data_IF_319351645764
#
_entry.id   IF_319351645764
#
_cell.length_a   1.000
_cell.length_b   1.000
_cell.length_c   1.000
_cell.angle_alpha   90.00
_cell.angle_beta   90.00
_cell.angle_gamma   90.00
#
_symmetry.space_group_name_H-M   'P 1'
#
loop_
_entity.id
_entity.type
_entity.pdbx_description
1 polymer ?
#
# COMPACT_ATOMS: atom_id res chain seq x y z
N UNK A 1 4.66 26.26 4.36
CA UNK A 1 5.48 25.67 3.30
C UNK A 1 5.44 24.48 3.91
N UNK A 2 5.61 23.09 4.04
CA UNK A 2 6.16 21.97 4.75
C UNK A 2 7.57 21.62 3.58
N UNK A 3 8.37 21.36 5.69
CA UNK A 3 9.83 21.12 4.92
C UNK A 3 9.90 19.64 4.13
N UNK A 4 10.83 20.29 3.01
CA UNK A 4 11.45 18.98 2.28
C UNK A 4 12.48 18.21 2.63
N UNK A 5 12.95 17.43 3.08
CA UNK A 5 13.81 16.31 3.62
C UNK A 5 14.62 15.70 2.18
N UNK A 6 16.07 15.54 1.83
CA UNK A 6 17.03 15.50 1.18
C UNK A 6 17.64 14.21 1.49
N UNK A 7 17.79 12.83 0.94
CA UNK A 7 18.36 11.69 1.78
C UNK A 7 19.25 10.90 0.15
N UNK A 8 20.40 10.71 0.72
CA UNK A 8 21.46 10.05 -0.22
C UNK A 8 20.40 8.67 -0.11
N UNK A 9 20.24 7.94 0.68
CA UNK A 9 20.51 6.06 0.86
C UNK A 9 18.88 5.90 1.70
N UNK A 10 17.96 4.76 1.23
CA UNK A 10 17.14 4.18 1.82
C UNK A 10 17.42 3.99 3.28
N UNK A 11 18.52 3.97 3.52
CA UNK A 11 19.52 3.52 5.32
C UNK A 11 19.17 4.78 5.79
N UNK A 12 19.52 6.29 5.26
CA UNK A 12 19.42 7.43 5.87
C UNK A 12 17.72 7.57 5.99
N UNK A 13 17.24 7.18 5.44
CA UNK A 13 15.40 7.65 5.25
C UNK A 13 15.37 6.20 6.68
N UNK A 14 15.18 5.29 6.84
CA UNK A 14 14.84 4.32 7.49
C UNK A 14 15.65 4.80 9.25
N UNK A 15 17.03 5.03 8.79
CA UNK A 15 17.27 5.87 10.35
C UNK A 15 16.58 7.43 10.64
N UNK A 16 16.34 8.02 9.44
CA UNK A 16 15.20 9.23 9.92
C UNK A 16 13.88 9.01 10.33
N UNK A 17 13.35 7.75 10.53
CA UNK A 17 12.28 7.20 10.37
C UNK A 17 12.48 6.79 11.68
N UNK A 18 13.55 6.10 12.15
CA UNK A 18 13.37 5.69 13.54
C UNK A 18 13.77 6.73 14.54
N UNK A 19 14.45 8.10 14.26
CA UNK A 19 14.51 9.00 15.02
C UNK A 19 13.44 9.98 15.26
N UNK A 20 12.62 10.27 14.40
CA UNK A 20 10.76 10.65 14.26
C UNK A 20 10.22 9.80 15.46
N UNK A 21 10.45 8.40 15.44
CA UNK A 21 9.21 7.68 16.31
C UNK A 21 10.20 7.49 17.64
N UNK A 22 11.71 8.74 17.73
CA UNK A 22 12.24 8.06 19.06
C UNK A 22 12.59 9.21 19.57
N UNK A 23 12.01 10.70 18.99
CA UNK A 23 12.17 11.63 19.87
C UNK A 23 10.85 12.13 20.92
N UNK A 24 11.50 11.43 22.07
CA UNK A 24 10.92 11.42 23.61
C UNK A 24 10.74 12.82 24.01
N UNK A 25 10.89 14.26 23.71
CA UNK A 25 10.42 15.26 23.88
C UNK A 25 9.32 15.64 25.04
N UNK A 26 8.38 15.09 24.93
CA UNK A 26 7.36 14.87 26.40
C UNK A 26 6.28 13.80 25.98
N UNK A 27 6.15 13.34 27.53
CA UNK A 27 4.99 12.67 27.24
C UNK A 27 3.59 12.86 27.42
N UNK A 28 3.59 13.49 26.42
CA UNK A 28 1.84 13.70 25.65
C UNK A 28 1.72 12.25 25.34
N UNK A 29 -0.07 12.03 25.77
CA UNK A 29 -0.83 10.60 25.73
C UNK A 29 -0.76 10.44 24.14
N UNK A 30 -0.13 10.52 23.27
CA UNK A 30 -0.19 10.33 21.99
C UNK A 30 0.70 9.60 20.84
N UNK A 31 0.45 8.48 20.37
CA UNK A 31 0.89 7.44 19.51
C UNK A 31 1.64 7.81 18.65
N UNK A 32 2.86 7.64 18.69
CA UNK A 32 3.56 8.05 17.50
C UNK A 32 3.83 6.86 16.43
N UNK A 33 3.04 7.57 15.02
CA UNK A 33 2.82 6.69 14.17
C UNK A 33 3.30 7.38 12.56
N UNK A 34 3.51 6.23 11.80
CA UNK A 34 4.21 7.65 10.58
C UNK A 34 3.72 6.65 9.52
N UNK A 35 2.66 7.32 8.54
CA UNK A 35 2.13 7.54 7.53
C UNK A 35 3.07 7.65 6.22
N UNK A 36 3.59 6.76 5.32
CA UNK A 36 4.17 6.96 4.30
C UNK A 36 3.67 6.57 3.01
N UNK A 37 3.53 7.77 1.93
CA UNK A 37 2.61 7.38 0.70
C UNK A 37 3.89 7.60 -0.17
N UNK A 38 3.99 6.64 -1.77
CA UNK A 38 5.26 6.41 -2.28
C UNK A 38 4.78 5.50 -3.10
N UNK A 39 5.19 6.40 -4.68
CA UNK A 39 4.46 5.62 -6.19
C UNK A 39 4.92 4.19 -6.04
N UNK A 40 4.73 3.62 -6.90
CA UNK A 40 5.44 1.83 -7.12
C UNK A 40 6.74 2.48 -7.76
N UNK A 41 7.93 1.90 -7.65
CA UNK A 41 9.49 1.48 -7.82
C UNK A 41 10.03 3.14 -6.91
N UNK A 42 9.38 3.30 -6.06
CA UNK A 42 9.95 4.27 -5.08
C UNK A 42 10.82 3.59 -3.41
N UNK A 43 10.80 2.79 -3.90
CA UNK A 43 11.83 1.61 -2.68
C UNK A 43 10.80 1.53 -1.47
N UNK A 44 9.89 1.59 -1.27
CA UNK A 44 8.83 1.13 -0.30
C UNK A 44 9.57 -0.35 0.68
N UNK A 45 9.10 -1.01 -0.26
CA UNK A 45 9.86 -2.29 0.53
C UNK A 45 10.97 -2.28 1.03
N UNK A 46 12.05 -1.78 -0.22
CA UNK A 46 13.53 -2.13 0.91
C UNK A 46 13.72 -0.82 1.62
N UNK A 47 13.00 -0.40 1.88
CA UNK A 47 12.91 1.13 3.16
C UNK A 47 12.32 0.38 4.25
N UNK A 48 11.66 -1.02 4.35
CA UNK A 48 10.64 -1.61 5.19
C UNK A 48 11.95 -2.23 5.68
N UNK A 49 12.77 -2.85 5.05
CA UNK A 49 13.61 -3.78 5.02
C UNK A 49 15.03 -3.18 5.72
N UNK A 50 15.61 -1.86 4.96
CA UNK A 50 16.51 -1.23 5.89
C UNK A 50 16.08 -0.85 7.58
N UNK A 51 14.98 -0.27 7.47
CA UNK A 51 14.43 0.05 8.92
C UNK A 51 14.28 -1.57 10.03
N UNK A 52 13.88 -2.70 9.65
CA UNK A 52 14.03 -3.61 10.16
C UNK A 52 15.86 -3.95 10.28
N UNK A 53 16.50 -4.11 9.58
CA UNK A 53 17.56 -4.39 9.62
C UNK A 53 18.38 -3.65 10.34
N UNK A 54 18.39 -2.51 10.91
CA UNK A 54 18.31 -1.50 11.88
C UNK A 54 18.01 -1.87 13.09
N UNK A 55 17.38 -2.92 13.34
CA UNK A 55 16.95 -2.91 14.15
C UNK A 55 17.29 -4.61 14.84
N UNK A 56 18.28 -4.97 14.31
CA UNK A 56 19.27 -6.26 14.67
C UNK A 56 20.06 -6.25 15.24
N UNK A 57 20.50 -7.01 16.80
CA UNK A 57 21.69 -6.90 16.86
C UNK A 57 22.26 -8.24 16.27
N UNK A 58 23.90 -8.40 16.65
CA UNK A 58 24.35 -8.92 15.83
C UNK A 58 25.61 -9.50 17.15
N UNK A 59 25.69 -11.05 17.18
CA UNK A 59 26.68 -11.45 17.61
C UNK A 59 28.33 -11.09 16.97
N UNK A 60 29.41 -11.69 17.80
CA UNK A 60 30.97 -11.44 16.65
C UNK A 60 31.13 -12.21 15.77
N UNK A 61 29.87 -13.29 16.16
CA UNK A 61 29.96 -14.47 14.72
C UNK A 61 28.74 -13.56 13.51
N UNK A 62 28.31 -13.16 13.90
CA UNK A 62 27.44 -11.93 12.73
C UNK A 62 26.50 -13.08 12.59
N UNK A 63 25.68 -13.91 13.66
CA UNK A 63 24.53 -13.97 14.07
C UNK A 63 23.26 -13.31 14.52
N UNK A 64 22.10 -13.29 14.24
CA UNK A 64 21.85 -12.40 15.19
C UNK A 64 20.70 -12.60 16.38
N UNK A 65 21.40 -11.69 17.28
CA UNK A 65 21.08 -11.95 18.88
C UNK A 65 19.60 -11.62 19.43
N UNK A 66 19.55 -10.32 18.72
CA UNK A 66 18.08 -9.94 18.76
C UNK A 66 17.42 -9.05 17.49
N UNK A 67 16.16 -8.62 17.36
CA UNK A 67 15.34 -8.17 16.76
C UNK A 67 14.38 -7.22 17.83
N UNK A 68 13.93 -5.91 16.86
CA UNK A 68 13.05 -5.17 17.33
C UNK A 68 11.83 -4.70 16.81
N UNK A 69 11.48 -4.77 15.53
CA UNK A 69 10.96 -5.02 14.13
C UNK A 69 10.06 -6.09 13.87
N UNK A 70 8.50 -5.95 13.68
CA UNK A 70 8.00 -6.61 13.03
C UNK A 70 6.91 -6.05 11.78
N UNK A 71 7.20 -6.79 10.93
CA UNK A 71 6.92 -6.33 9.23
C UNK A 71 6.09 -6.87 8.71
N UNK A 72 5.15 -6.55 7.71
CA UNK A 72 4.71 -6.86 7.01
C UNK A 72 4.72 -6.33 5.49
N UNK A 73 4.97 -7.13 4.41
CA UNK A 73 5.38 -6.84 3.12
C UNK A 73 5.63 -8.50 2.20
N UNK A 74 6.10 -8.18 0.66
CA UNK A 74 6.15 -9.44 0.13
C UNK A 74 7.51 -10.52 0.71
N UNK A 75 8.08 -9.89 1.31
CA UNK A 75 8.98 -10.97 2.06
C UNK A 75 8.15 -11.40 2.73
N UNK A 76 7.41 -11.06 3.88
CA UNK A 76 6.10 -11.97 4.66
C UNK A 76 4.97 -12.57 4.26
N UNK A 77 4.32 -12.18 2.51
CA UNK A 77 3.90 -13.25 2.06
C UNK A 77 4.40 -14.21 1.58
N UNK A 78 6.14 -13.90 0.97
CA UNK A 78 6.30 -15.29 0.28
C UNK A 78 6.81 -16.79 1.68
N UNK A 79 6.68 -16.10 2.52
CA UNK A 79 6.67 -17.08 3.59
C UNK A 79 5.53 -18.17 3.94
N UNK A 80 4.70 -18.17 3.07
CA UNK A 80 3.13 -18.59 2.71
C UNK A 80 3.76 -19.47 1.01
N UNK A 81 3.44 -20.81 1.11
CA UNK A 81 3.56 -21.18 -0.37
C UNK A 81 2.71 -22.24 -0.71
N UNK A 82 2.05 -22.29 -1.48
CA UNK A 82 1.00 -23.14 -1.98
C UNK A 82 1.55 -24.45 -2.65
N UNK A 83 1.62 -25.23 -2.18
CA UNK A 83 1.55 -26.60 -2.54
C UNK A 83 0.00 -27.51 -3.39
N UNK A 84 -0.14 -27.44 -4.40
CA UNK A 84 -0.88 -27.48 -5.52
C UNK A 84 -0.62 -28.64 -6.30
N UNK A 85 -1.36 -29.03 -7.19
CA UNK A 85 -1.25 -30.16 -8.12
C UNK A 85 -0.59 -31.37 -7.57
N UNK A 86 -0.83 -32.22 -6.45
CA UNK A 86 -0.51 -33.04 -5.66
C UNK A 86 -1.18 -34.35 -6.53
N UNK A 87 -1.04 -35.81 -6.03
CA UNK A 87 -1.83 -37.06 -6.64
C UNK A 87 -3.23 -36.63 -6.35
N UNK A 88 -3.99 -36.78 -7.88
CA UNK A 88 -5.27 -37.04 -7.67
C UNK A 88 -5.87 -35.83 -7.26
N UNK A 89 -4.94 -34.71 -7.33
CA UNK A 89 -5.45 -33.41 -7.20
C UNK A 89 -6.39 -32.98 -5.71
N UNK A 90 -6.56 -34.01 -4.13
CA UNK A 90 -7.28 -34.22 -3.87
C UNK A 90 -6.20 -33.04 -2.49
N UNK A 91 -4.92 -33.07 -2.45
CA UNK A 91 -4.63 -33.00 -1.26
C UNK A 91 -3.67 -30.99 -1.26
N UNK A 92 -4.54 -29.93 -1.53
CA UNK A 92 -3.86 -28.64 -1.85
C UNK A 92 -4.07 -28.08 -0.27
N UNK A 93 -2.96 -27.74 -0.10
CA UNK A 93 -2.81 -26.77 1.00
C UNK A 93 -1.58 -25.74 1.11
N UNK A 94 -1.85 -24.89 1.75
CA UNK A 94 -0.77 -23.63 1.98
C UNK A 94 -0.07 -23.53 2.91
N UNK A 95 1.34 -23.95 2.44
CA UNK A 95 2.42 -24.39 3.19
C UNK A 95 3.12 -23.09 4.17
N UNK A 96 3.70 -23.16 5.45
CA UNK A 96 4.46 -22.33 6.17
C UNK A 96 5.99 -22.19 6.32
N UNK A 97 6.52 -21.07 6.13
CA UNK A 97 7.90 -21.58 6.30
C UNK A 97 8.19 -21.18 7.72
N UNK A 98 8.30 -21.89 8.67
CA UNK A 98 8.33 -22.28 9.89
C UNK A 98 10.16 -22.33 10.53
N UNK A 99 11.01 -21.96 9.72
CA UNK A 99 12.45 -21.32 10.53
C UNK A 99 12.35 -19.94 9.63
N UNK A 100 11.45 -19.12 9.85
CA UNK A 100 10.93 -17.95 10.02
C UNK A 100 10.65 -17.65 11.70
N UNK A 101 11.23 -17.11 12.16
CA UNK A 101 11.11 -15.90 13.79
C UNK A 101 9.23 -15.56 13.47
N UNK A 102 8.79 -15.58 12.71
CA UNK A 102 7.68 -15.16 12.41
C UNK A 102 6.38 -15.99 12.88
N UNK A 103 6.74 -17.37 12.45
CA UNK A 103 6.03 -18.68 13.40
C UNK A 103 6.17 -18.98 14.42
N UNK A 104 7.42 -18.36 15.52
CA UNK A 104 7.71 -18.73 16.38
C UNK A 104 6.47 -19.39 17.66
N UNK A 105 5.59 -17.73 18.08
CA UNK A 105 4.58 -17.96 18.48
C UNK A 105 3.44 -18.95 18.34
N UNK A 106 3.43 -19.65 17.07
CA UNK A 106 2.29 -20.10 16.56
C UNK A 106 1.83 -21.69 17.88
N UNK A 107 2.54 -22.28 18.04
CA UNK A 107 2.33 -23.71 18.56
C UNK A 107 1.40 -23.59 19.62
N UNK A 108 1.87 -22.06 20.80
CA UNK A 108 1.38 -22.18 22.12
C UNK A 108 0.32 -21.21 22.35
N UNK A 109 0.19 -20.11 20.83
CA UNK A 109 -0.86 -19.20 21.25
C UNK A 109 -2.10 -19.77 19.99
N UNK A 110 -3.17 -19.94 20.36
CA UNK A 110 -4.34 -20.55 19.76
C UNK A 110 -4.62 -19.43 19.14
N UNK A 111 -3.82 -18.85 17.56
CA UNK A 111 -4.22 -18.15 16.67
C UNK A 111 -5.13 -18.43 15.41
N UNK A 112 -6.00 -19.72 16.24
CA UNK A 112 -7.18 -19.77 14.64
C UNK A 112 -8.13 -18.99 14.94
N UNK A 113 -8.78 -18.65 16.41
CA UNK A 113 -9.76 -17.70 17.06
C UNK A 113 -9.65 -16.11 16.35
N UNK A 114 -8.14 -15.91 16.74
CA UNK A 114 -7.93 -14.14 16.59
C UNK A 114 -7.92 -14.02 14.65
N UNK A 115 -7.41 -15.05 13.96
CA UNK A 115 -7.21 -15.18 12.66
C UNK A 115 -8.43 -15.30 11.97
N UNK A 116 -9.47 -16.09 12.39
CA UNK A 116 -10.68 -16.16 12.17
C UNK A 116 -11.53 -14.61 12.24
N UNK A 117 -11.32 -14.01 13.73
CA UNK A 117 -11.79 -12.89 14.20
C UNK A 117 -11.90 -11.83 12.99
N UNK A 118 -10.55 -11.84 12.39
CA UNK A 118 -10.26 -10.72 11.26
C UNK A 118 -11.07 -11.48 10.19
N UNK A 119 -10.41 -12.79 9.59
CA UNK A 119 -10.75 -13.08 8.14
C UNK A 119 -12.42 -13.05 7.81
N UNK A 120 -13.08 -13.98 8.64
CA UNK A 120 -14.33 -13.30 8.80
C UNK A 120 -14.92 -12.39 8.08
N UNK A 121 -14.17 -11.37 8.27
CA UNK A 121 -14.83 -9.59 7.90
C UNK A 121 -15.03 -9.80 6.48
N UNK A 122 -13.97 -10.38 6.02
CA UNK A 122 -13.79 -9.95 4.44
C UNK A 122 -14.27 -11.91 3.56
N UNK A 123 -14.11 -12.48 4.03
CA UNK A 123 -14.18 -13.58 3.24
C UNK A 123 -15.19 -14.79 4.06
N UNK A 124 -15.90 -15.52 3.23
CA UNK A 124 -17.05 -16.61 4.05
C UNK A 124 -15.94 -18.18 3.75
N UNK A 125 -15.20 -18.10 4.54
CA UNK A 125 -13.89 -19.39 4.31
C UNK A 125 -13.75 -19.69 5.98
N UNK A 126 -13.52 -21.12 5.59
CA UNK A 126 -13.07 -21.24 6.88
C UNK A 126 -12.03 -22.19 6.96
N UNK A 127 -10.76 -22.10 7.63
CA UNK A 127 -9.07 -22.61 7.96
C UNK A 127 -9.07 -23.71 8.74
N UNK A 128 -8.10 -24.28 8.66
CA UNK A 128 -7.65 -25.27 9.48
C UNK A 128 -6.04 -25.31 9.65
N UNK A 129 -5.06 -24.96 10.65
CA UNK A 129 -3.76 -24.93 10.50
C UNK A 129 -3.36 -26.39 11.32
N UNK A 130 -2.93 -26.60 10.87
CA UNK A 130 -1.76 -27.94 10.63
C UNK A 130 -0.45 -27.44 11.73
N UNK A 131 -0.09 -27.15 12.64
CA UNK A 131 1.11 -26.77 13.62
C UNK A 131 2.08 -28.13 13.28
N UNK A 132 1.60 -29.45 13.16
CA UNK A 132 2.87 -30.36 12.95
C UNK A 132 3.52 -30.55 11.49
N UNK A 133 2.59 -30.34 10.61
CA UNK A 133 2.70 -30.31 9.52
C UNK A 133 3.27 -28.87 8.65
N UNK A 134 2.82 -27.46 9.92
CA UNK A 134 2.84 -26.31 9.19
C UNK A 134 2.60 -26.31 7.91
N UNK A 135 1.16 -26.37 7.55
CA UNK A 135 0.29 -26.25 6.62
C UNK A 135 -1.38 -25.77 7.29
N UNK A 136 -1.74 -24.88 5.88
CA UNK A 136 -3.17 -24.94 6.37
C UNK A 136 -3.91 -25.09 5.47
N UNK A 137 -5.25 -25.77 5.48
CA UNK A 137 -5.80 -26.23 4.40
C UNK A 137 -7.45 -24.93 4.69
N UNK A 138 -8.11 -24.94 3.51
CA UNK A 138 -8.89 -24.14 3.36
C UNK A 138 -10.64 -25.08 3.01
N UNK A 139 -11.82 -24.35 3.68
CA UNK A 139 -12.87 -25.38 3.28
C UNK A 139 -13.91 -24.08 3.57
N UNK A 140 -14.91 -24.90 2.58
CA UNK A 140 -16.49 -23.84 2.60
C UNK A 140 -17.66 -24.52 2.62
N UNK A 141 -18.75 -24.18 2.99
CA UNK A 141 -19.84 -24.81 3.04
C UNK A 141 -20.37 -24.19 1.40
N UNK A 142 -20.88 -25.60 1.42
CA UNK A 142 -21.82 -25.64 0.38
C UNK A 142 -23.42 -25.78 -0.11
N UNK A 143 -24.17 -26.09 -0.58
CA UNK A 143 -25.45 -26.09 -0.56
C UNK A 143 -25.78 -27.42 -1.63
N UNK A 144 -25.38 -28.67 -1.61
CA UNK A 144 -25.53 -29.88 -2.52
C UNK A 144 -26.98 -30.68 -1.98
N UNK A 145 -28.02 -30.29 -2.95
CA UNK A 145 -29.19 -31.90 -3.01
C UNK A 145 -29.90 -30.93 -1.63
N UNK A 146 -30.03 -29.37 -1.27
CA UNK A 146 -30.62 -28.88 -0.04
C UNK A 146 -29.91 -28.90 1.28
N UNK A 147 -28.64 -29.74 1.24
CA UNK A 147 -28.07 -30.37 2.39
C UNK A 147 -26.65 -29.09 2.73
N UNK A 148 -26.23 -28.52 3.55
CA UNK A 148 -25.17 -27.96 3.98
C UNK A 148 -24.10 -28.79 3.57
N UNK A 149 -23.10 -29.40 2.89
CA UNK A 149 -21.90 -29.58 3.03
C UNK A 149 -20.59 -28.96 2.94
N UNK A 150 -19.77 -29.40 3.47
CA UNK A 150 -18.32 -28.41 3.79
C UNK A 150 -17.88 -28.99 2.37
N UNK A 151 -17.08 -28.42 1.95
CA UNK A 151 -15.71 -28.78 0.76
C UNK A 151 -14.87 -28.57 0.95
N UNK A 152 -13.70 -29.36 1.37
CA UNK A 152 -12.17 -28.94 2.26
C UNK A 152 -11.13 -29.28 0.97
N UNK A 153 -10.27 -28.71 1.59
CA UNK A 153 -9.21 -28.70 0.38
C UNK A 153 -8.76 -28.46 -0.70
N UNK A 154 -9.57 -26.43 -0.36
CA UNK A 154 -10.34 -26.06 -1.55
C UNK A 154 -8.71 -25.11 -2.05
N UNK A 155 -8.41 -24.65 -3.24
CA UNK A 155 -7.88 -23.35 -3.83
C UNK A 155 -8.47 -22.60 -3.71
N UNK A 156 -8.27 -21.57 -3.21
CA UNK A 156 -8.84 -20.14 -2.44
C UNK A 156 -7.76 -18.97 -3.33
N UNK A 157 -8.75 -18.18 -4.25
CA UNK A 157 -8.10 -16.80 -5.24
C UNK A 157 -6.89 -15.88 -4.66
N UNK A 158 -6.17 -15.20 -5.08
CA UNK A 158 -5.12 -14.57 -5.13
C UNK A 158 -5.50 -13.48 -3.98
N UNK A 159 -6.79 -13.40 -4.32
CA UNK A 159 -7.09 -12.07 -2.92
C UNK A 159 -7.23 -12.29 -2.03
N UNK A 160 -7.97 -13.61 -1.75
CA UNK A 160 -7.96 -14.33 -0.63
C UNK A 160 -6.86 -14.77 0.07
N UNK A 161 -6.28 -15.45 -0.58
CA UNK A 161 -4.83 -15.47 0.07
C UNK A 161 -4.12 -14.38 0.61
N UNK A 162 -4.18 -12.78 -0.10
CA UNK A 162 -3.19 -12.24 0.71
C UNK A 162 -4.01 -11.79 1.60
N UNK A 163 -4.84 -11.77 1.68
CA UNK A 163 -6.63 -11.20 2.98
C UNK A 163 -5.88 -12.33 3.89
N UNK A 164 -6.23 -13.43 3.83
CA UNK A 164 -5.91 -15.16 5.01
C UNK A 164 -3.95 -14.65 5.22
N UNK A 165 -3.24 -13.86 4.68
CA UNK A 165 -1.64 -13.63 4.99
C UNK A 165 -1.95 -12.42 5.80
N UNK A 166 -2.32 -11.61 5.33
CA UNK A 166 -3.34 -9.75 6.55
C UNK A 166 -3.77 -10.44 7.62
N UNK A 167 -4.96 -11.27 7.43
CA UNK A 167 -5.94 -11.46 8.82
C UNK A 167 -4.89 -12.33 10.27
N UNK A 168 -3.66 -13.28 9.32
CA UNK A 168 -2.70 -13.91 10.09
C UNK A 168 -1.64 -12.36 10.89
N UNK A 169 -0.91 -11.88 10.05
CA UNK A 169 -0.35 -10.68 10.46
C UNK A 169 -1.03 -9.78 11.08
N UNK A 170 -2.63 -9.40 11.16
CA UNK A 170 -2.78 -8.76 12.27
C UNK A 170 -3.20 -9.64 13.28
N UNK A 171 -3.50 -10.53 13.81
CA UNK A 171 -3.39 -11.73 15.07
C UNK A 171 -1.99 -11.55 15.89
N UNK A 172 -1.05 -11.52 15.41
CA UNK A 172 0.50 -11.67 15.51
C UNK A 172 0.45 -9.95 16.02
N UNK A 173 0.08 -8.82 15.30
CA UNK A 173 0.10 -7.51 15.72
C UNK A 173 -0.55 -7.43 16.96
N UNK A 174 -1.73 -7.90 17.28
CA UNK A 174 -2.59 -7.85 18.07
C UNK A 174 -2.11 -8.49 19.47
N UNK A 175 -1.28 -9.59 19.21
CA UNK A 175 -0.28 -10.24 20.46
C UNK A 175 0.47 -8.92 20.86
N UNK A 176 1.47 -8.27 19.76
CA UNK A 176 2.39 -7.91 20.31
C UNK A 176 1.64 -6.45 20.67
N UNK A 177 0.98 -6.01 20.50
CA UNK A 177 0.17 -4.52 21.36
C UNK A 177 -0.66 -5.44 22.34
N UNK A 178 -1.14 -6.23 22.51
CA UNK A 178 -1.53 -6.72 24.25
C UNK A 178 -0.22 -7.06 25.15
N UNK A 179 0.95 -7.10 24.44
CA UNK A 179 2.27 -7.92 25.54
C UNK A 179 2.13 -8.70 25.74
N UNK A 180 1.87 -9.75 24.86
CA UNK A 180 1.98 -11.09 24.34
C UNK A 180 3.59 -11.65 25.02
N UNK A 181 4.10 -12.26 25.86
CA UNK A 181 5.27 -12.67 26.48
C UNK A 181 6.27 -13.43 24.66
N UNK A 182 5.49 -13.99 24.21
CA UNK A 182 6.10 -14.83 22.76
C UNK A 182 6.37 -13.08 21.83
N UNK A 183 5.86 -11.88 22.15
CA UNK A 183 6.11 -10.76 20.74
C UNK A 183 6.74 -9.74 21.46
N UNK A 184 7.24 -9.72 22.96
CA UNK A 184 7.38 -8.54 23.89
C UNK A 184 8.59 -7.98 23.14
N UNK A 185 8.90 -8.42 22.33
CA UNK A 185 10.68 -7.95 21.54
C UNK A 185 9.85 -6.98 20.24
N UNK A 186 8.84 -7.22 19.95
CA UNK A 186 8.39 -5.81 19.31
C UNK A 186 8.09 -4.33 19.60
N UNK A 187 9.32 -3.70 19.31
CA UNK A 187 9.03 -2.21 19.33
C UNK A 187 8.21 -1.45 17.91
N UNK A 188 8.43 -1.89 17.29
CA UNK A 188 8.38 -1.19 16.01
C UNK A 188 7.04 -2.13 15.04
N UNK A 189 6.22 -1.79 14.29
CA UNK A 189 4.93 -2.51 13.45
C UNK A 189 5.75 -1.44 12.06
N UNK A 190 6.45 -2.31 11.21
CA UNK A 190 6.48 -1.95 9.93
C UNK A 190 5.73 -2.73 8.94
N UNK A 191 4.60 -1.86 8.18
CA UNK A 191 3.68 -2.32 7.09
C UNK A 191 3.99 -1.81 5.63
N UNK A 192 4.52 -2.59 4.63
CA UNK A 192 4.48 -2.08 3.21
C UNK A 192 3.54 -2.84 2.59
N UNK A 193 2.51 -1.90 2.06
CA UNK A 193 1.62 -2.24 0.44
C UNK A 193 0.64 -3.84 0.92
N UNK A 194 -0.01 -3.62 2.06
CA UNK A 194 -1.02 -4.97 3.12
C UNK A 194 -2.24 -5.02 1.95
N UNK A 195 -2.39 -4.27 0.62
CA UNK A 195 -3.17 -4.49 -0.19
C UNK A 195 -3.15 -4.74 -1.64
N UNK A 196 -2.12 -5.02 -1.92
CA UNK A 196 -1.69 -5.34 -2.92
C UNK A 196 -2.26 -5.95 -4.20
N UNK A 197 -3.43 -6.01 -4.88
CA UNK A 197 -4.37 -6.89 -5.34
C UNK A 197 -5.65 -7.23 -4.81
N UNK A 198 -6.21 -6.25 -3.68
CA UNK A 198 -7.50 -6.10 -3.27
C UNK A 198 -7.97 -4.96 -3.82
N UNK A 199 -9.51 -5.24 -3.73
CA UNK A 199 -10.74 -4.40 -4.42
C UNK A 199 -11.11 -3.11 -3.23
N UNK A 200 -11.60 -2.51 -3.96
CA UNK A 200 -11.71 -0.93 -3.11
C UNK A 200 -12.72 -0.91 -1.54
N UNK A 201 -13.48 -1.95 -1.86
CA UNK A 201 -14.45 -1.97 -0.13
C UNK A 201 -13.37 -3.28 0.65
N UNK A 202 -12.42 -3.96 0.02
CA UNK A 202 -11.37 -4.75 1.16
C UNK A 202 -10.39 -3.50 1.37
N UNK A 203 -10.14 -3.01 0.73
CA UNK A 203 -8.57 -1.65 0.96
C UNK A 203 -9.45 -0.99 2.20
N UNK A 204 -10.64 -0.68 1.87
CA UNK A 204 -11.57 0.67 3.02
C UNK A 204 -11.75 -0.06 4.39
N UNK A 205 -11.90 -1.34 4.38
CA UNK A 205 -12.40 -2.48 5.55
C UNK A 205 -11.00 -2.58 5.97
N UNK A 206 -9.91 -3.01 5.61
CA UNK A 206 -8.47 -3.34 6.31
C UNK A 206 -7.85 -1.99 6.82
N UNK A 207 -8.21 -0.80 5.92
CA UNK A 207 -7.72 0.55 6.49
C UNK A 207 -8.48 0.82 7.96
N UNK A 208 -9.96 0.82 8.10
CA UNK A 208 -10.49 0.54 9.32
C UNK A 208 -10.20 -0.04 10.31
N UNK A 209 -10.42 -1.17 10.27
CA UNK A 209 -9.42 -2.55 10.89
C UNK A 209 -8.03 -2.28 11.27
N UNK A 210 -7.03 -2.03 10.49
CA UNK A 210 -5.93 -1.54 11.13
C UNK A 210 -5.73 -0.26 11.91
N UNK A 211 -6.66 0.64 11.65
CA UNK A 211 -6.77 2.07 12.00
C UNK A 211 -6.97 1.47 13.57
N UNK A 212 -8.18 0.80 13.49
CA UNK A 212 -8.83 0.59 15.29
C UNK A 212 -7.98 -0.12 16.03
N UNK A 213 -7.10 -1.37 15.39
CA UNK A 213 -6.16 -2.19 15.92
C UNK A 213 -5.22 -0.81 16.63
N UNK A 214 -4.37 -0.24 15.55
CA UNK A 214 -3.02 0.37 16.30
C UNK A 214 -3.83 1.45 17.13
N UNK A 215 -5.09 1.94 17.34
CA UNK A 215 -5.54 3.16 18.41
C UNK A 215 -6.44 2.53 19.44
N UNK A 216 -6.84 1.18 19.84
CA UNK A 216 -7.07 0.87 20.69
C UNK A 216 -6.04 0.28 21.26
N UNK A 217 -6.36 0.26 22.82
CA UNK A 217 -5.19 -0.18 23.97
C UNK A 217 -4.32 0.82 24.04
N UNK A 218 -4.04 0.96 25.26
CA UNK A 218 -3.14 1.96 25.76
C UNK A 218 -1.36 1.63 25.79
N UNK A 219 -1.12 0.77 25.22
CA UNK A 219 -0.02 0.75 24.90
C UNK A 219 0.79 1.31 23.17
N UNK A 220 1.69 2.10 23.22
CA UNK A 220 2.04 2.61 21.88
C UNK A 220 3.01 1.88 21.33
N UNK A 221 2.98 0.77 20.19
CA UNK A 221 4.18 0.10 19.38
C UNK A 221 3.96 1.04 18.40
N UNK A 222 5.37 1.86 18.22
CA UNK A 222 5.33 2.73 17.60
C UNK A 222 5.27 2.13 15.35
N UNK A 223 4.60 2.72 14.66
CA UNK A 223 3.89 1.92 13.69
C UNK A 223 4.51 2.75 12.51
N UNK A 224 5.33 2.02 11.24
CA UNK A 224 5.69 2.40 10.19
C UNK A 224 4.54 2.36 8.84
N UNK A 225 3.70 2.48 8.43
CA UNK A 225 2.80 2.09 7.53
C UNK A 225 3.08 3.20 6.16
N UNK A 226 3.71 2.42 4.94
CA UNK A 226 3.84 2.38 4.21
C UNK A 226 3.15 1.85 2.52
N UNK A 227 2.53 3.17 1.78
CA UNK A 227 1.61 2.23 0.89
C UNK A 227 1.41 2.93 -0.54
N UNK A 228 1.65 2.97 -1.48
CA UNK A 228 1.50 3.38 -2.89
C UNK A 228 -0.40 3.58 -3.33
N UNK A 229 -0.72 2.85 -2.51
CA UNK A 229 -2.77 2.90 -2.56
C UNK A 229 -3.44 4.18 -1.81
N UNK A 230 -3.89 4.51 -2.46
CA UNK A 230 -4.83 6.17 -2.02
C UNK A 230 -5.66 6.08 -1.76
N UNK A 231 -6.38 5.24 -1.79
CA UNK A 231 -7.84 5.23 -1.20
C UNK A 231 -7.53 4.76 0.56
N UNK A 232 -6.74 3.44 0.39
CA UNK A 232 -6.18 3.68 1.75
C UNK A 232 -5.58 4.02 2.79
N UNK A 233 -4.36 4.77 1.73
CA UNK A 233 -3.68 5.81 2.51
C UNK A 233 -4.62 6.76 3.27
N UNK A 234 -5.46 7.50 1.97
CA UNK A 234 -6.81 8.72 2.47
C UNK A 234 -7.64 7.80 3.75
N UNK A 235 -8.04 6.91 3.77
CA UNK A 235 -8.68 5.86 5.06
C UNK A 235 -7.62 6.24 6.37
N UNK A 236 -6.84 5.66 6.35
CA UNK A 236 -5.99 5.51 7.53
C UNK A 236 -5.76 7.37 7.96
N UNK A 237 -5.57 8.36 6.58
CA UNK A 237 -5.11 9.55 7.14
C UNK A 237 -5.92 9.72 8.03
N UNK A 238 -7.58 9.80 7.72
CA UNK A 238 -8.44 10.33 8.48
C UNK A 238 -8.85 9.06 9.63
N UNK A 239 -8.58 8.21 9.29
CA UNK A 239 -8.84 7.27 10.60
C UNK A 239 -7.76 7.52 11.91
N UNK A 240 -6.53 7.93 11.45
CA UNK A 240 -5.65 8.70 12.68
C UNK A 240 -6.06 9.99 13.06
N UNK A 241 -6.25 10.59 11.96
CA UNK A 241 -6.76 11.55 11.80
C UNK A 241 -6.30 12.64 13.40
N UNK A 242 -7.64 13.14 14.10
CA UNK A 242 -6.93 13.52 15.33
C UNK A 242 -7.15 12.85 16.61
N UNK A 243 -7.29 11.34 16.28
CA UNK A 243 -7.31 10.07 17.46
C UNK A 243 -5.85 9.94 17.78
N UNK A 244 -4.65 10.17 16.95
CA UNK A 244 -3.54 9.71 16.89
C UNK A 244 -2.08 10.92 16.19
N UNK A 245 -1.21 10.83 17.09
CA UNK A 245 -0.29 12.12 16.36
C UNK A 245 0.28 11.07 15.80
N UNK A 246 -0.05 11.17 13.95
CA UNK A 246 0.81 10.60 12.86
C UNK A 246 1.43 11.84 11.61
N UNK A 247 2.78 11.47 11.83
CA UNK A 247 3.25 12.09 10.88
C UNK A 247 3.36 11.87 9.84
N UNK A 248 2.96 12.26 8.55
CA UNK A 248 2.85 11.96 7.58
C UNK A 248 3.47 12.11 6.12
N UNK A 249 4.48 11.60 5.38
CA UNK A 249 4.93 11.49 4.85
C UNK A 249 4.76 10.95 2.89
N UNK A 250 5.78 12.12 2.05
CA UNK A 250 5.37 11.42 0.74
C UNK A 250 6.71 11.45 0.51
N UNK A 251 7.41 10.18 0.26
CA UNK A 251 8.62 9.30 -0.39
C UNK A 251 8.39 9.41 -1.70
N UNK A 252 9.42 10.60 -2.59
CA UNK A 252 9.59 10.51 -3.63
C UNK A 252 10.92 9.99 -4.35
N UNK A 253 10.82 9.45 -5.27
CA UNK A 253 12.13 8.73 -5.57
C UNK A 253 12.22 9.64 -7.07
N UNK A 254 13.58 10.25 -7.18
CA UNK A 254 14.03 11.28 -8.00
C UNK A 254 14.67 10.59 -9.13
N UNK A 255 16.05 10.09 -8.72
CA UNK A 255 17.00 9.85 -9.42
C UNK A 255 17.86 8.96 -8.40
N UNK A 256 18.80 7.57 -9.13
CA UNK A 256 19.68 6.66 -8.12
C UNK A 256 20.40 8.02 -7.27
N UNK A 257 20.05 7.49 -6.22
CA UNK A 257 20.53 7.91 -4.68
C UNK A 257 20.12 9.67 -4.70
N UNK A 258 18.87 10.18 -4.71
CA UNK A 258 18.39 11.02 -4.52
C UNK A 258 16.44 10.83 -4.42
N UNK A 259 16.36 10.50 -3.17
CA UNK A 259 15.39 10.43 -2.25
C UNK A 259 15.05 11.78 -1.75
N UNK A 260 13.71 12.19 -1.90
CA UNK A 260 12.85 13.42 -1.40
C UNK A 260 11.87 12.36 -0.11
N UNK A 261 11.71 13.10 1.18
CA UNK A 261 10.86 13.40 1.77
C UNK A 261 9.99 14.51 2.29
N UNK A 262 8.78 14.77 1.85
CA UNK A 262 8.07 15.56 2.49
C UNK A 262 6.98 15.45 3.55
N UNK A 263 6.79 16.29 4.73
CA UNK A 263 6.17 16.29 5.80
C UNK A 263 4.38 17.52 4.70
N UNK A 264 3.12 16.23 4.71
CA UNK A 264 2.26 16.76 4.68
C UNK A 264 1.35 17.14 5.35
N UNK A 265 1.75 17.38 6.69
CA UNK A 265 0.94 18.00 7.63
C UNK A 265 -0.41 17.63 7.60
N UNK A 266 -1.32 18.70 8.27
CA UNK A 266 -3.33 18.33 8.21
C UNK A 266 -3.44 18.45 7.19
N UNK A 267 -3.10 18.15 5.82
CA UNK A 267 -3.69 18.24 4.77
C UNK A 267 -4.06 17.11 4.11
N UNK A 268 -5.55 16.25 4.04
CA UNK A 268 -5.41 15.28 3.17
C UNK A 268 -5.14 15.03 2.19
N UNK A 269 -4.28 14.55 1.92
CA UNK A 269 -3.49 14.55 0.35
C UNK A 269 -4.29 13.90 -0.40
N UNK A 270 -4.81 15.09 -1.31
CA UNK A 270 -6.18 14.41 -2.59
C UNK A 270 -5.21 14.00 -3.44
N UNK A 271 -5.11 12.47 -3.24
CA UNK A 271 -3.66 11.63 -4.58
C UNK A 271 -4.12 12.14 -5.82
N UNK A 272 -5.35 12.63 -6.29
CA UNK A 272 -5.61 13.35 -7.44
C UNK A 272 -4.27 14.43 -7.71
N UNK A 273 -3.63 15.08 -6.72
CA UNK A 273 -3.06 15.92 -6.95
C UNK A 273 -1.01 15.96 -7.42
N UNK A 274 -1.44 14.55 -6.37
CA UNK A 274 -0.28 14.03 -7.08
C UNK A 274 0.22 13.21 -8.44
N UNK A 275 -1.18 12.76 -8.82
CA UNK A 275 -1.00 11.85 -10.08
C UNK A 275 -1.07 13.32 -11.31
N UNK A 276 -1.92 14.46 -10.73
CA UNK A 276 -1.20 15.65 -11.84
C UNK A 276 -0.40 16.33 -11.98
N UNK A 277 0.26 16.32 -10.66
CA UNK A 277 1.74 16.95 -10.62
C UNK A 277 2.45 15.68 -11.88
N UNK A 278 2.76 14.09 -11.19
CA UNK A 278 2.93 13.57 -12.60
C UNK A 278 2.85 13.81 -13.92
N UNK A 279 1.59 13.91 -14.38
CA UNK A 279 1.76 14.45 -15.53
C UNK A 279 1.96 15.54 -15.79
N UNK A 280 2.15 16.64 -15.15
CA UNK A 280 2.56 17.66 -15.65
C UNK A 280 3.93 17.70 -15.71
N UNK A 281 4.64 16.81 -14.80
CA UNK A 281 6.37 16.35 -15.35
C UNK A 281 6.53 16.10 -16.74
N UNK A 282 5.17 14.64 -16.72
CA UNK A 282 5.27 14.07 -18.16
C UNK A 282 5.17 14.91 -19.10
N UNK A 283 4.17 16.19 -19.09
CA UNK A 283 4.06 17.11 -20.49
C UNK A 283 5.61 17.87 -20.53
N UNK A 284 5.85 18.49 -19.22
CA UNK A 284 7.22 19.61 -19.54
C UNK A 284 8.69 18.92 -19.86
N UNK A 285 8.56 17.43 -19.73
CA UNK A 285 9.22 16.05 -20.68
C UNK A 285 9.45 16.12 -21.59
N UNK A 286 8.19 16.03 -22.11
CA UNK A 286 7.28 15.42 -23.41
C UNK A 286 7.73 14.05 -23.67
N UNK A 287 7.83 13.26 -22.35
CA UNK A 287 7.88 11.66 -22.43
C UNK A 287 6.27 10.70 -22.23
N UNK A 288 5.71 11.06 -23.40
CA UNK A 288 4.35 10.82 -22.67
C UNK A 288 3.70 9.21 -23.23
N UNK A 289 3.39 8.10 -22.33
CA UNK A 289 3.16 6.89 -23.02
C UNK A 289 1.63 6.76 -23.10
N UNK A 290 1.19 5.74 -23.22
CA UNK A 290 -0.38 5.38 -23.50
C UNK A 290 -0.81 5.31 -21.85
N UNK A 291 -0.57 4.90 -20.74
CA UNK A 291 -0.77 4.54 -19.54
C UNK A 291 -1.08 6.06 -18.62
N UNK A 292 -0.35 7.29 -19.13
CA UNK A 292 -0.46 8.91 -18.97
C UNK A 292 -1.80 9.12 -19.17
N UNK A 293 -2.36 8.63 -20.17
CA UNK A 293 -4.06 9.13 -20.79
C UNK A 293 -4.94 8.09 -19.30
N UNK A 294 -4.71 7.15 -19.22
CA UNK A 294 -5.35 6.40 -18.37
C UNK A 294 -5.68 7.13 -16.98
N UNK A 295 -4.56 7.46 -16.45
CA UNK A 295 -4.37 8.16 -15.09
C UNK A 295 -5.07 9.96 -15.10
N UNK A 296 -5.04 10.59 -16.53
CA UNK A 296 -5.90 11.64 -16.49
C UNK A 296 -7.14 11.32 -16.94
N UNK A 297 -7.66 10.28 -17.61
CA UNK A 297 -8.89 9.78 -17.40
C UNK A 297 -9.66 9.82 -16.23
N UNK A 298 -8.82 8.93 -15.05
CA UNK A 298 -9.40 8.96 -14.24
C UNK A 298 -9.09 9.75 -12.83
N UNK A 299 -8.75 10.84 -13.20
CA UNK A 299 -9.24 12.13 -12.79
C UNK A 299 -9.74 12.92 -13.48
N UNK A 300 -10.28 12.99 -14.07
CA UNK A 300 -11.37 13.72 -14.95
C UNK A 300 -12.55 13.08 -14.68
N UNK A 301 -13.05 11.68 -14.94
CA UNK A 301 -13.93 11.16 -14.15
C UNK A 301 -14.36 11.13 -13.16
N UNK A 302 -13.32 11.90 -11.90
CA UNK A 302 -13.31 11.49 -10.43
C UNK A 302 -13.75 13.09 -10.16
N UNK A 303 -13.23 14.27 -10.86
CA UNK A 303 -13.49 15.48 -11.14
C UNK A 303 -15.00 15.88 -11.78
N UNK A 304 -15.78 15.03 -12.83
CA UNK A 304 -16.75 15.11 -13.55
C UNK A 304 -18.25 14.66 -11.93
N UNK A 305 -17.59 13.47 -11.60
CA UNK A 305 -18.63 12.90 -10.21
C UNK A 305 -18.51 13.85 -8.85
N UNK A 306 -17.62 14.38 -8.75
CA UNK A 306 -16.99 15.64 -8.03
C UNK A 306 -18.02 16.53 -8.38
N UNK A 307 -17.62 17.52 -9.20
CA UNK A 307 -18.56 18.71 -9.34
C UNK A 307 -20.48 18.17 -10.27
N UNK A 308 -20.68 17.06 -9.92
CA UNK A 308 -21.78 16.57 -10.53
C UNK A 308 -21.85 16.85 -12.06
N UNK A 309 -21.05 16.42 -12.70
CA UNK A 309 -21.09 16.15 -14.36
C UNK A 309 -21.84 14.99 -15.07
N UNK A 310 -22.26 15.14 -15.87
CA UNK A 310 -22.86 13.72 -16.71
C UNK A 310 -22.02 13.28 -17.70
N UNK A 311 -20.97 14.62 -17.76
CA UNK A 311 -19.82 14.08 -19.01
C UNK A 311 -18.46 14.63 -18.64
N UNK A 312 -17.84 13.92 -18.84
CA UNK A 312 -15.96 14.43 -18.56
C UNK A 312 -15.27 14.89 -19.73
N UNK A 313 -16.03 15.93 -20.64
CA UNK A 313 -15.24 16.77 -21.68
C UNK A 313 -16.02 18.06 -20.37
N UNK A 314 -17.23 18.04 -20.06
CA UNK A 314 -17.11 18.64 -19.00
C UNK A 314 -16.50 19.33 -17.87
N UNK A 315 -15.30 18.74 -17.79
CA UNK A 315 -14.05 19.24 -16.74
C UNK A 315 -12.51 19.84 -17.70
N UNK A 316 -13.13 19.62 -19.00
CA UNK A 316 -11.82 20.69 -19.62
C UNK A 316 -11.89 21.60 -20.40
N UNK A 317 -11.04 22.66 -20.17
CA UNK A 317 -11.73 23.82 -21.22
C UNK A 317 -11.40 24.00 -22.88
N UNK A 318 -11.81 24.14 -23.78
CA UNK A 318 -11.25 24.85 -25.16
C UNK A 318 -11.67 22.98 -25.88
N UNK A 319 -12.37 22.08 -25.80
CA UNK A 319 -12.30 20.89 -26.30
C UNK A 319 -13.55 21.21 -27.11
N UNK A 320 -14.05 22.45 -27.36
CA UNK A 320 -15.47 22.26 -28.04
C UNK A 320 -15.71 22.13 -29.56
N UNK A 321 -13.98 21.70 -29.84
CA UNK A 321 -14.19 20.54 -31.15
C UNK A 321 -14.62 19.34 -30.86
N UNK A 322 -16.26 19.14 -31.93
CA UNK A 322 -16.17 17.58 -31.62
C UNK A 322 -15.23 16.52 -32.05
N UNK A 323 -14.01 17.33 -33.21
CA UNK A 323 -13.23 16.28 -33.89
C UNK A 323 -12.24 15.31 -32.63
N UNK A 324 -11.66 16.88 -32.02
CA UNK A 324 -10.88 16.80 -30.97
C UNK A 324 -10.99 15.76 -29.63
N UNK A 325 -12.74 16.29 -29.31
CA UNK A 325 -13.44 15.21 -28.33
C UNK A 325 -13.50 14.02 -28.72
N UNK A 326 -13.94 14.09 -29.80
CA UNK A 326 -14.15 11.95 -30.51
C UNK A 326 -12.85 11.35 -30.02
N UNK A 327 -11.50 11.98 -30.73
CA UNK A 327 -10.60 11.67 -30.56
C UNK A 327 -9.64 11.06 -29.34
N UNK A 328 -10.37 11.92 -28.28
CA UNK A 328 -10.03 11.75 -26.82
C UNK A 328 -10.49 10.65 -26.39
N UNK A 329 -12.00 10.54 -26.57
CA UNK A 329 -13.00 9.41 -26.18
C UNK A 329 -12.55 8.46 -26.63
N UNK A 330 -11.83 8.35 -28.05
CA UNK A 330 -11.37 6.86 -28.39
C UNK A 330 -10.06 6.70 -27.84
N UNK A 331 -9.31 7.17 -27.56
CA UNK A 331 -7.90 7.26 -26.82
C UNK A 331 -7.70 6.62 -25.49
N UNK A 332 -9.46 7.54 -25.12
CA UNK A 332 -9.78 7.17 -23.33
C UNK A 332 -10.74 5.36 -23.57
N UNK A 333 -11.11 5.29 -24.21
CA UNK A 333 -12.65 4.04 -24.35
C UNK A 333 -11.46 2.97 -24.82
N UNK A 334 -10.68 2.90 -25.75
CA UNK A 334 -9.92 2.04 -25.95
C UNK A 334 -8.70 1.25 -24.47
N UNK A 335 -9.51 0.42 -23.91
CA UNK A 335 -8.93 -0.62 -23.05
C UNK A 335 -8.00 -1.47 -23.16
N UNK A 336 -7.41 -1.12 -24.59
CA UNK A 336 -6.71 -2.45 -25.05
C UNK A 336 -4.81 -1.98 -24.96
N UNK A 337 -4.70 -0.87 -24.18
CA UNK A 337 -3.08 -0.59 -24.04
C UNK A 337 -2.85 -0.87 -22.60
N UNK A 338 -1.99 -2.28 -22.61
CA UNK A 338 -1.80 -3.18 -21.63
C UNK A 338 -0.89 -2.34 -21.08
N UNK A 339 -1.02 -2.00 -19.49
CA UNK A 339 -0.15 -1.50 -19.01
C UNK A 339 1.45 -2.89 -18.85
N UNK A 340 1.21 -3.46 -18.90
CA UNK A 340 2.65 -4.61 -19.56
C UNK A 340 3.30 -4.05 -20.23
N UNK A 341 2.84 -3.19 -21.63
CA UNK A 341 3.65 -2.97 -22.80
C UNK A 341 3.25 -1.47 -22.96
N UNK A 342 3.91 -0.27 -21.97
CA UNK A 342 3.68 0.70 -22.21
C UNK A 342 4.79 1.66 -23.94
N UNK A 343 3.97 1.35 -25.02
CA UNK A 343 3.98 2.22 -25.98
C UNK A 343 4.32 4.22 -25.56
N UNK A 344 5.60 4.63 -26.06
CA UNK A 344 5.84 5.97 -26.07
C UNK A 344 4.57 6.57 -27.88
N UNK A 345 3.83 7.68 -27.45
CA UNK A 345 2.64 7.88 -28.24
C UNK A 345 3.18 8.59 -29.36
N UNK A 346 3.08 9.05 -30.51
CA UNK A 346 3.28 9.81 -31.56
C UNK A 346 2.54 10.86 -31.15
N UNK A 347 3.40 11.76 -32.13
CA UNK A 347 3.42 13.51 -31.65
C UNK A 347 1.82 13.75 -32.11
N UNK A 348 0.90 13.68 -32.89
CA UNK A 348 -0.33 14.13 -32.67
C UNK A 348 -0.95 14.00 -31.00
N UNK A 349 -0.83 12.05 -31.13
CA UNK A 349 -1.58 11.94 -29.09
C UNK A 349 -0.95 12.65 -28.57
N UNK A 350 0.38 12.68 -28.82
CA UNK A 350 0.95 13.62 -27.36
C UNK A 350 0.57 14.98 -27.38
N UNK A 351 0.67 16.09 -28.37
CA UNK A 351 -0.10 17.19 -28.51
C UNK A 351 -1.69 17.16 -28.11
N UNK A 352 -2.76 16.06 -28.47
CA UNK A 352 -3.40 15.84 -27.65
C UNK A 352 -3.59 15.28 -26.15
N UNK A 353 -2.81 15.13 -25.75
CA UNK A 353 -2.78 14.71 -24.22
C UNK A 353 -2.29 15.99 -23.69
N UNK A 354 -1.40 16.95 -23.91
CA UNK A 354 -1.03 18.13 -23.18
C UNK A 354 -2.31 19.51 -23.79
N UNK A 355 -3.12 19.34 -24.90
CA UNK A 355 -4.12 20.44 -25.09
C UNK A 355 -5.33 19.48 -23.73
N UNK A 356 -5.29 18.74 -23.68
CA UNK A 356 -6.21 18.36 -22.55
C UNK A 356 -6.28 18.48 -21.15
N UNK A 357 -4.48 18.26 -21.31
CA UNK A 357 -4.29 18.03 -19.70
C UNK A 357 -3.88 19.72 -19.01
N UNK A 358 -3.43 20.53 -20.20
CA UNK A 358 -3.30 22.54 -19.72
C UNK A 358 -5.05 22.70 -19.70
N UNK A 359 -5.65 22.07 -20.04
CA UNK A 359 -7.23 22.78 -20.48
C UNK A 359 -7.78 22.53 -19.39
N UNK A 360 -7.27 21.48 -18.91
CA UNK A 360 -7.86 20.80 -17.29
C UNK A 360 -7.53 21.69 -15.84
N UNK A 361 -6.14 21.74 -16.08
CA UNK A 361 -5.23 22.70 -14.81
C UNK A 361 -5.94 24.27 -15.00
N UNK A 362 -5.68 24.77 -16.45
CA UNK A 362 -6.39 26.16 -16.47
C UNK A 362 -7.85 26.47 -16.00
N UNK A 363 -8.42 25.30 -16.03
CA UNK A 363 -10.00 25.61 -15.64
C UNK A 363 -10.49 25.49 -14.00
N UNK A 364 -9.56 24.79 -13.47
CA UNK A 364 -9.05 24.30 -11.94
C UNK A 364 -8.02 24.88 -11.24
N UNK A 365 -8.14 25.84 -10.10
CA UNK A 365 -6.94 26.01 -10.01
C UNK A 365 -6.73 25.19 -8.58
N UNK A 366 -5.50 24.23 -9.09
CA UNK A 366 -4.75 22.95 -7.97
C UNK A 366 -3.63 24.15 -7.50
N UNK A 367 -3.42 23.26 -6.56
CA UNK A 367 -2.46 24.03 -5.48
C UNK A 367 -0.95 22.72 -5.81
N UNK A 368 -0.07 23.32 -6.43
CA UNK A 368 0.89 22.00 -6.32
C UNK A 368 1.71 21.78 -5.23
N UNK A 369 2.45 20.78 -4.39
CA UNK A 369 3.15 20.91 -3.69
C UNK A 369 4.91 21.31 -4.27
N UNK A 370 5.27 21.35 -3.54
CA UNK A 370 6.78 22.32 -3.73
C UNK A 370 8.02 20.94 -4.44
N UNK A 371 7.40 19.67 -3.74
CA UNK A 371 8.46 18.87 -4.33
C UNK A 371 8.37 18.25 -5.75
N UNK A 372 6.99 18.58 -6.20
CA UNK A 372 6.48 18.15 -8.54
C UNK A 372 6.76 19.80 -8.69
N UNK A 373 7.41 20.74 -8.42
CA UNK A 373 7.71 21.94 -8.87
C UNK A 373 8.79 22.43 -9.23
N UNK A 374 9.81 21.41 -8.56
CA UNK A 374 11.28 21.60 -8.96
C UNK A 374 11.57 20.94 -10.26
N UNK A 375 12.37 21.94 -11.40
CA UNK A 375 12.14 21.28 -12.50
C UNK A 375 14.21 20.28 -12.88
N UNK A 376 13.43 19.53 -12.79
CA UNK A 376 14.11 17.82 -13.07
C UNK A 376 15.34 18.56 -14.14
N UNK A 377 16.39 19.39 -13.59
CA UNK A 377 17.19 19.18 -14.54
C UNK A 377 17.38 17.96 -15.19
N UNK A 378 17.12 18.02 -16.22
CA UNK A 378 17.36 16.89 -17.15
C UNK A 378 19.01 17.32 -18.15
N UNK A 379 19.75 16.28 -17.23
CA UNK A 379 21.21 15.94 -17.56
C UNK A 379 21.35 15.72 -19.20
N UNK A 380 21.52 16.98 -19.75
CA UNK A 380 21.83 17.18 -21.17
C UNK A 380 23.82 15.93 -20.99
N UNK A 381 22.68 14.29 -21.92
CA UNK A 381 24.02 13.61 -22.55
C UNK A 381 24.07 14.06 -23.88
#
# INVERSE_FOLDING_TARGET
MSEVLKFTTLTDIAKHLREVLKNDAKPSLEKDLVLLFGHNGAGKTRLSMEFKEMGKAYDDDGNVTSRDTLYFNAFTEDLFSWHNDLENDTDRYFKLNTDSTFFNGLRELQLETKIESFFHNYVDLKFNIDYENASVIFSRSDIVEGAEQTIDNIKISRGEETLFIWCFFLAICQLAIDQDPAYSWVKYIYIDDPISSLDENNAISIACDLANLLTTGGIEIKTVISTHHSLFFNVLFNEFGRKVKSKRYFLHFKEPDIYTLQDTGDTPFFHHIAIISELKKVVESDKIFTYHFNALRSILEKTASFFGYDKIDKCIHGLEDEVLFERALQLFSHGKYSIFDPQEMIGDNKDLFKRIFNGFIAKYEFHFPEIFNEPTNAATI
#
